data_IF_788755102123
#
_entry.id   IF_788755102123
#
_cell.length_a   1.000
_cell.length_b   1.000
_cell.length_c   1.000
_cell.angle_alpha   90.00
_cell.angle_beta   90.00
_cell.angle_gamma   90.00
#
_symmetry.space_group_name_H-M   'P 1'
#
loop_
_entity.id
_entity.type
_entity.pdbx_description
1 polymer ?
#
# COMPACT_ATOMS: atom_id res chain seq x y z
N UNK A 1 12.04 -26.47 42.19
CA UNK A 1 12.25 -27.45 43.09
C UNK A 1 12.98 -26.63 44.42
N UNK A 2 12.54 -26.63 45.62
CA UNK A 2 13.27 -25.88 46.87
C UNK A 2 13.98 -25.89 47.17
N UNK A 3 15.17 -24.59 47.69
CA UNK A 3 16.00 -24.71 48.84
C UNK A 3 16.37 -23.33 48.79
N UNK A 4 16.49 -22.49 50.18
CA UNK A 4 16.90 -21.37 50.45
C UNK A 4 18.46 -21.80 51.25
N UNK A 5 19.80 -20.87 50.88
CA UNK A 5 20.66 -20.73 51.77
C UNK A 5 21.20 -19.27 52.00
N UNK A 6 21.51 -18.66 52.95
CA UNK A 6 22.59 -17.30 53.43
C UNK A 6 23.35 -17.64 54.04
N UNK A 7 24.92 -16.91 52.91
CA UNK A 7 25.84 -16.75 54.44
C UNK A 7 26.44 -15.15 53.63
N UNK A 8 27.01 -14.43 54.34
CA UNK A 8 27.04 -12.94 54.17
C UNK A 8 28.50 -12.76 53.71
N UNK A 9 29.48 -12.01 54.08
CA UNK A 9 30.00 -10.63 53.03
C UNK A 9 31.97 -11.26 52.77
N UNK A 10 32.53 -10.65 52.11
CA UNK A 10 33.69 -9.98 51.60
C UNK A 10 34.17 -9.78 50.52
N UNK A 11 34.95 -8.55 50.43
CA UNK A 11 34.97 -7.27 49.34
C UNK A 11 35.55 -7.48 48.13
N UNK A 12 35.94 -6.65 47.19
CA UNK A 12 36.84 -6.36 46.14
C UNK A 12 36.56 -6.86 44.58
N UNK A 13 36.14 -5.56 43.88
CA UNK A 13 35.44 -5.74 42.93
C UNK A 13 34.50 -6.73 42.19
N UNK A 14 33.67 -6.24 42.41
CA UNK A 14 32.36 -7.24 41.58
C UNK A 14 32.53 -7.02 40.41
N UNK A 15 33.02 -7.45 39.46
CA UNK A 15 32.43 -7.30 37.68
C UNK A 15 31.38 -8.48 37.60
N UNK A 16 30.00 -7.95 37.48
CA UNK A 16 29.15 -8.50 37.42
C UNK A 16 29.10 -8.85 35.95
N UNK A 17 28.77 -9.99 34.77
CA UNK A 17 28.76 -10.04 33.86
C UNK A 17 27.64 -10.98 33.44
N UNK A 18 27.15 -10.73 32.43
CA UNK A 18 25.70 -11.45 32.61
C UNK A 18 25.81 -12.34 31.23
N UNK A 19 25.24 -13.89 31.65
CA UNK A 19 25.49 -14.68 30.47
C UNK A 19 24.21 -14.98 29.68
N UNK A 20 23.82 -14.66 28.24
CA UNK A 20 22.56 -14.77 27.84
C UNK A 20 22.74 -16.36 26.78
N UNK A 21 21.80 -16.92 27.74
CA UNK A 21 21.50 -18.21 26.19
C UNK A 21 20.35 -18.10 25.71
N UNK A 22 21.08 -17.52 24.06
CA UNK A 22 19.67 -17.24 22.92
C UNK A 22 20.12 -18.24 22.06
N UNK A 23 18.91 -19.26 21.71
CA UNK A 23 18.69 -20.06 21.00
C UNK A 23 18.79 -19.53 19.37
N UNK A 24 19.23 -19.71 18.30
CA UNK A 24 18.94 -19.09 17.05
C UNK A 24 18.30 -20.03 16.40
N UNK A 25 17.77 -21.25 16.64
CA UNK A 25 16.90 -22.45 16.03
C UNK A 25 15.59 -21.74 15.81
N UNK A 26 15.06 -20.24 16.40
CA UNK A 26 13.88 -19.49 15.84
C UNK A 26 13.69 -18.62 15.71
N UNK A 27 14.71 -18.08 14.49
CA UNK A 27 15.41 -16.97 13.89
C UNK A 27 13.71 -16.82 12.89
N UNK A 28 13.07 -15.43 12.55
CA UNK A 28 12.48 -15.32 12.00
C UNK A 28 12.97 -15.15 10.34
N UNK A 29 12.07 -15.20 9.33
CA UNK A 29 12.98 -15.10 7.94
C UNK A 29 13.61 -13.85 7.32
N UNK A 30 14.14 -12.70 8.53
CA UNK A 30 15.56 -11.82 9.16
C UNK A 30 16.05 -11.76 9.52
N UNK A 31 16.02 -13.65 9.74
CA UNK A 31 17.19 -13.74 10.68
C UNK A 31 17.33 -13.04 12.24
N UNK A 32 15.98 -12.60 12.58
CA UNK A 32 15.94 -12.44 13.91
C UNK A 32 14.76 -12.96 15.14
N UNK A 33 15.32 -13.57 16.57
CA UNK A 33 14.25 -14.14 16.99
C UNK A 33 13.29 -13.08 17.72
N UNK A 34 12.74 -13.34 18.91
CA UNK A 34 12.04 -12.85 19.50
C UNK A 34 12.48 -12.65 20.85
N UNK A 35 13.81 -13.33 21.34
CA UNK A 35 14.62 -13.76 22.65
C UNK A 35 15.43 -12.34 21.79
N UNK A 36 16.20 -12.56 20.64
CA UNK A 36 17.18 -11.75 20.14
C UNK A 36 16.71 -10.27 20.08
N UNK A 37 15.62 -9.90 19.45
CA UNK A 37 14.86 -8.35 19.94
C UNK A 37 14.51 -8.35 21.26
N UNK A 38 14.62 -8.83 22.47
CA UNK A 38 14.56 -8.53 23.40
C UNK A 38 15.67 -8.22 24.64
N UNK A 39 16.53 -9.16 24.03
CA UNK A 39 17.80 -8.58 24.66
C UNK A 39 18.54 -7.44 23.45
N UNK A 40 18.17 -6.69 22.45
CA UNK A 40 18.32 -5.68 21.57
C UNK A 40 18.05 -4.45 22.51
N UNK A 41 16.49 -4.64 22.78
CA UNK A 41 15.66 -3.77 23.76
C UNK A 41 16.09 -3.77 25.53
N UNK A 42 16.94 -4.98 26.11
CA UNK A 42 17.40 -4.83 27.57
C UNK A 42 19.14 -3.78 27.49
N UNK A 43 19.57 -4.45 26.41
CA UNK A 43 20.77 -3.60 26.21
C UNK A 43 20.64 -2.02 25.81
N UNK A 44 19.59 -1.97 25.06
CA UNK A 44 19.15 -0.41 24.80
C UNK A 44 18.52 0.37 26.10
N UNK A 45 18.27 -0.02 27.05
CA UNK A 45 16.93 0.63 28.27
C UNK A 45 18.27 0.58 29.50
N UNK A 46 19.21 -0.57 29.49
CA UNK A 46 20.40 -0.90 30.62
C UNK A 46 21.38 0.14 29.80
N UNK A 47 21.39 0.62 28.69
CA UNK A 47 22.86 1.45 28.03
C UNK A 47 22.24 3.24 28.19
N UNK A 48 20.79 3.13 27.92
CA UNK A 48 20.40 4.83 28.57
C UNK A 48 20.49 4.97 30.21
N UNK A 49 20.02 4.15 31.04
CA UNK A 49 20.53 3.87 32.35
C UNK A 49 21.91 4.00 32.86
N UNK A 50 22.86 3.74 32.62
CA UNK A 50 24.09 3.75 32.63
C UNK A 50 24.97 4.61 31.82
N UNK A 51 24.24 5.40 31.19
CA UNK A 51 25.09 6.59 30.36
C UNK A 51 26.41 6.08 29.47
N UNK A 52 26.11 4.86 28.99
CA UNK A 52 26.91 4.36 28.19
C UNK A 52 27.30 5.16 26.53
N UNK A 53 28.17 5.75 25.91
CA UNK A 53 27.92 5.49 24.30
C UNK A 53 28.24 4.32 24.08
N UNK A 54 26.79 4.32 23.26
CA UNK A 54 26.56 3.66 21.73
C UNK A 54 27.98 3.35 20.77
N UNK A 55 28.94 4.30 20.31
CA UNK A 55 30.15 4.62 19.12
C UNK A 55 31.32 3.56 20.24
N UNK A 56 31.49 3.84 21.66
CA UNK A 56 32.67 3.76 22.14
C UNK A 56 32.84 2.17 23.02
N UNK A 57 31.79 2.20 23.46
CA UNK A 57 31.67 0.78 24.34
C UNK A 57 30.26 -0.44 23.78
N UNK A 58 30.78 -1.12 22.83
CA UNK A 58 30.22 -2.41 21.95
C UNK A 58 28.86 -3.38 23.10
N UNK A 59 28.34 -2.65 23.74
CA UNK A 59 27.14 -3.20 24.63
C UNK A 59 27.68 -3.55 25.86
N UNK A 60 26.86 -3.90 26.83
CA UNK A 60 27.44 -4.55 28.54
C UNK A 60 27.80 -5.65 28.57
N UNK A 61 28.38 -6.81 27.20
CA UNK A 61 28.48 -7.87 27.60
C UNK A 61 28.96 -7.90 25.90
N UNK A 62 30.28 -8.32 25.94
CA UNK A 62 30.66 -9.63 24.27
C UNK A 62 29.82 -10.56 24.34
N UNK A 63 29.88 -11.19 22.76
CA UNK A 63 29.30 -11.64 22.05
C UNK A 63 30.15 -13.26 21.73
N UNK A 64 29.71 -14.38 21.93
CA UNK A 64 29.81 -15.76 21.58
C UNK A 64 30.61 -15.95 20.00
N UNK A 65 30.46 -15.49 19.49
CA UNK A 65 30.10 -15.18 18.01
C UNK A 65 31.28 -14.86 17.54
N UNK A 66 32.55 -13.91 17.69
CA UNK A 66 33.24 -12.73 17.39
C UNK A 66 34.63 -14.01 17.43
N UNK A 67 35.30 -13.57 16.22
CA UNK A 67 36.37 -14.41 16.04
C UNK A 67 38.09 -13.67 15.50
N UNK A 68 37.96 -11.86 15.90
CA UNK A 68 38.72 -11.50 15.98
C UNK A 68 39.88 -11.23 16.77
N UNK A 69 41.16 -10.66 16.48
CA UNK A 69 42.21 -10.28 17.42
C UNK A 69 42.88 -9.62 18.10
N UNK A 70 41.70 -9.00 18.23
CA UNK A 70 41.48 -7.50 19.66
C UNK A 70 41.74 -7.85 21.05
N UNK A 71 43.11 -7.79 21.91
CA UNK A 71 43.40 -8.29 23.06
C UNK A 71 42.68 -7.87 24.33
N UNK A 72 41.57 -7.14 23.94
CA UNK A 72 40.41 -7.24 25.06
C UNK A 72 39.37 -7.63 24.96
N UNK A 73 39.19 -8.64 23.79
CA UNK A 73 38.31 -9.51 23.54
C UNK A 73 37.44 -10.67 24.81
N UNK A 74 38.33 -10.67 25.40
CA UNK A 74 37.94 -12.02 26.61
C UNK A 74 38.38 -12.01 28.00
N UNK A 75 37.54 -11.05 28.52
CA UNK A 75 38.22 -11.43 30.68
C UNK A 75 36.80 -12.36 30.69
N UNK A 76 36.83 -13.98 30.67
CA UNK A 76 35.84 -14.81 31.73
C UNK A 76 35.87 -14.52 33.06
N UNK A 77 34.95 -13.60 33.30
CA UNK A 77 34.89 -13.51 35.04
C UNK A 77 34.27 -15.14 35.44
N UNK A 78 34.51 -15.14 36.70
CA UNK A 78 34.40 -16.13 37.36
C UNK A 78 32.61 -16.10 37.54
N UNK A 79 31.70 -17.12 37.11
CA UNK A 79 30.43 -17.78 36.55
C UNK A 79 29.47 -17.12 38.15
N UNK A 80 28.46 -16.30 37.75
CA UNK A 80 27.43 -15.39 38.79
C UNK A 80 26.83 -16.74 39.38
N UNK A 81 26.36 -16.60 40.54
CA UNK A 81 25.60 -17.83 41.38
C UNK A 81 24.33 -17.78 41.12
N UNK A 82 23.79 -16.43 39.74
CA UNK A 82 22.73 -15.81 40.08
C UNK A 82 22.30 -15.73 38.75
N UNK A 83 21.03 -16.61 37.57
CA UNK A 83 20.53 -16.14 36.57
C UNK A 83 19.16 -15.52 36.84
N UNK A 84 19.23 -14.62 35.82
CA UNK A 84 18.34 -13.49 35.95
C UNK A 84 17.28 -13.58 34.85
N UNK A 85 16.10 -13.69 34.93
CA UNK A 85 15.33 -13.69 33.49
C UNK A 85 15.45 -11.96 33.06
N UNK A 86 15.32 -11.91 31.52
CA UNK A 86 15.60 -10.75 31.07
C UNK A 86 14.62 -9.98 30.94
N UNK A 87 13.45 -10.76 30.94
CA UNK A 87 11.94 -9.58 31.22
C UNK A 87 11.76 -9.07 32.26
N UNK A 88 12.24 -9.97 33.32
CA UNK A 88 12.37 -9.84 35.02
C UNK A 88 13.62 -8.25 35.52
N UNK A 89 14.56 -8.74 34.87
CA UNK A 89 15.36 -7.32 34.48
C UNK A 89 14.98 -6.13 34.02
N UNK A 90 14.57 -6.43 32.64
CA UNK A 90 14.01 -4.99 32.07
C UNK A 90 12.59 -4.33 32.77
N UNK A 91 11.99 -5.03 33.57
CA UNK A 91 10.94 -4.51 34.20
C UNK A 91 11.32 -3.63 35.20
N UNK A 92 12.79 -4.13 36.03
CA UNK A 92 13.21 -3.59 37.19
C UNK A 92 13.72 -2.38 36.90
N UNK A 93 14.54 -2.55 35.60
CA UNK A 93 15.26 -1.39 35.07
C UNK A 93 14.45 -0.29 34.73
N UNK A 94 13.58 -0.62 33.88
CA UNK A 94 12.24 0.29 33.92
C UNK A 94 11.82 1.29 35.29
N UNK A 95 11.16 0.46 35.98
CA UNK A 95 10.73 1.11 37.27
C UNK A 95 11.92 1.92 38.05
N UNK A 96 13.02 1.80 37.85
CA UNK A 96 14.16 2.13 38.12
C UNK A 96 14.51 3.70 37.45
N UNK A 97 14.05 3.93 36.49
CA UNK A 97 14.20 4.89 35.31
C UNK A 97 13.16 5.51 35.56
N UNK A 98 12.05 5.16 35.98
CA UNK A 98 10.66 6.04 35.75
C UNK A 98 10.17 5.40 34.36
N UNK A 99 10.05 4.74 33.31
CA UNK A 99 9.72 4.01 32.03
C UNK A 99 8.71 3.73 32.13
N UNK A 100 7.61 3.91 31.72
CA UNK A 100 6.45 3.07 31.21
C UNK A 100 6.61 1.66 30.95
N UNK A 101 6.18 0.74 31.42
CA UNK A 101 6.03 -0.85 30.75
C UNK A 101 5.51 -0.76 30.09
N UNK A 102 6.31 -1.79 29.21
CA UNK A 102 5.65 -2.20 28.12
C UNK A 102 4.02 -3.35 27.71
N UNK A 103 3.38 -1.93 27.46
CA UNK A 103 2.13 -2.57 27.20
C UNK A 103 1.73 -3.17 26.28
N UNK A 104 1.66 -4.76 25.91
CA UNK A 104 1.43 -4.97 24.65
C UNK A 104 -0.02 -4.83 24.12
N UNK A 105 -0.19 -4.80 22.93
CA UNK A 105 -1.67 -4.26 22.22
C UNK A 105 -2.56 -5.57 22.30
N UNK A 106 -3.72 -5.08 23.16
CA UNK A 106 -4.45 -6.66 22.84
C UNK A 106 -4.52 -7.53 21.76
N UNK A 107 -4.11 -8.51 21.93
CA UNK A 107 -4.25 -9.43 20.91
C UNK A 107 -5.27 -9.59 20.01
N UNK A 108 -6.50 -9.26 20.65
CA UNK A 108 -8.27 -9.39 20.21
C UNK A 108 -8.74 -8.00 20.13
N UNK A 109 -8.77 -7.34 19.07
CA UNK A 109 -9.19 -6.01 19.16
C UNK A 109 -11.18 -5.73 19.55
N UNK A 110 -11.53 -6.88 18.71
CA UNK A 110 -12.95 -7.32 18.58
C UNK A 110 -13.47 -8.57 19.59
N UNK A 111 -14.78 -8.32 20.01
CA UNK A 111 -15.07 -9.30 20.55
C UNK A 111 -15.54 -10.46 20.31
N UNK A 112 -16.35 -10.08 18.54
CA UNK A 112 -16.71 -11.10 18.06
C UNK A 112 -16.41 -10.79 16.91
N UNK A 113 -16.46 -12.16 15.93
CA UNK A 113 -16.34 -12.21 14.71
C UNK A 113 -17.40 -11.12 13.54
N UNK A 114 -18.62 -11.18 14.29
CA UNK A 114 -19.76 -10.15 13.65
C UNK A 114 -19.54 -8.69 13.57
N UNK A 115 -18.51 -8.19 14.94
CA UNK A 115 -18.02 -6.60 15.00
C UNK A 115 -17.05 -6.36 14.03
N UNK A 116 -15.85 -7.40 14.18
CA UNK A 116 -14.98 -7.44 13.12
C UNK A 116 -15.51 -7.23 11.32
N UNK A 117 -16.06 -8.00 11.35
CA UNK A 117 -17.13 -7.55 10.28
C UNK A 117 -17.85 -6.47 9.62
N UNK A 118 -18.68 -5.48 10.70
CA UNK A 118 -19.16 -4.59 10.76
C UNK A 118 -18.10 -3.90 10.82
N UNK A 119 -17.03 -3.62 11.32
CA UNK A 119 -15.81 -2.54 11.81
C UNK A 119 -15.15 -2.48 10.29
N UNK A 120 -14.95 -3.50 9.73
CA UNK A 120 -14.31 -3.67 8.09
C UNK A 120 -15.18 -3.09 7.23
N UNK A 121 -16.57 -2.95 6.92
CA UNK A 121 -17.77 -2.77 6.14
C UNK A 121 -18.36 -1.05 6.69
N UNK A 122 -17.80 -0.22 7.51
CA UNK A 122 -18.04 0.33 8.31
C UNK A 122 -16.91 1.03 7.67
N UNK A 123 -15.72 0.95 7.88
CA UNK A 123 -14.39 1.53 7.47
C UNK A 123 -13.84 1.13 6.00
N UNK A 124 -14.75 0.01 5.34
CA UNK A 124 -15.02 0.47 3.56
C UNK A 124 -16.18 1.72 3.18
N UNK A 125 -16.88 1.73 3.94
CA UNK A 125 -17.70 2.44 3.47
C UNK A 125 -17.40 4.31 3.82
N UNK A 126 -16.57 4.51 4.68
CA UNK A 126 -16.15 5.55 5.04
C UNK A 126 -14.66 5.58 3.91
N UNK A 127 -14.05 5.24 3.97
CA UNK A 127 -12.84 5.20 2.76
C UNK A 127 -13.65 5.21 1.15
N UNK A 128 -14.79 4.53 1.01
CA UNK A 128 -15.45 5.26 -0.06
C UNK A 128 -16.05 6.60 -0.71
N UNK A 129 -16.51 6.69 0.66
CA UNK A 129 -17.28 8.09 0.65
C UNK A 129 -15.84 9.40 0.87
N UNK A 130 -14.93 9.13 1.79
CA UNK A 130 -14.39 9.81 1.17
C UNK A 130 -13.14 10.07 0.05
N UNK A 131 -13.11 9.06 -0.71
CA UNK A 131 -12.64 9.19 -1.88
C UNK A 131 -13.60 9.73 -3.13
N UNK A 132 -14.89 9.53 -2.81
CA UNK A 132 -15.82 10.54 -3.50
C UNK A 132 -16.01 11.86 -3.22
N UNK A 133 -15.82 12.08 -1.97
CA UNK A 133 -15.54 13.36 -1.88
C UNK A 133 -14.41 14.13 -2.53
N UNK A 134 -12.89 13.07 -1.89
CA UNK A 134 -11.76 13.45 -2.56
C UNK A 134 -12.07 13.71 -3.95
N UNK A 135 -12.50 12.96 -5.01
CA UNK A 135 -12.89 12.86 -6.38
C UNK A 135 -13.74 14.29 -6.66
N UNK A 136 -14.81 14.60 -6.09
CA UNK A 136 -15.23 15.55 -5.88
C UNK A 136 -14.66 16.91 -6.13
N UNK A 137 -14.09 17.09 -4.75
CA UNK A 137 -13.08 18.19 -4.49
C UNK A 137 -12.14 17.96 -5.68
N UNK A 138 -11.23 16.92 -5.91
CA UNK A 138 -10.14 17.01 -6.44
C UNK A 138 -11.06 17.62 -8.30
N UNK A 139 -12.25 17.29 -8.26
CA UNK A 139 -12.84 17.81 -9.80
C UNK A 139 -13.26 19.12 -9.78
N UNK A 140 -13.29 19.83 -8.64
CA UNK A 140 -13.92 21.20 -8.16
C UNK A 140 -12.60 22.35 -8.45
N UNK A 141 -11.65 21.19 -7.90
CA UNK A 141 -10.42 22.33 -7.55
C UNK A 141 -9.40 22.59 -8.85
N UNK A 142 -9.25 21.16 -9.60
CA UNK A 142 -7.97 20.96 -10.45
C UNK A 142 -7.93 21.92 -11.60
N UNK A 143 -9.05 22.53 -11.84
CA UNK A 143 -9.11 23.58 -13.43
C UNK A 143 -8.35 25.06 -12.55
N UNK A 144 -8.65 25.19 -11.49
CA UNK A 144 -8.61 26.90 -11.06
C UNK A 144 -7.36 27.45 -10.33
N UNK A 145 -6.43 26.27 -9.69
CA UNK A 145 -5.96 27.15 -8.53
C UNK A 145 -4.71 26.86 -8.90
N UNK A 146 -4.11 26.66 -10.04
CA UNK A 146 -2.50 26.64 -10.08
C UNK A 146 -2.03 28.12 -10.87
N UNK A 147 -3.49 28.56 -11.30
CA UNK A 147 -3.36 30.09 -12.18
C UNK A 147 -3.52 30.95 -10.69
N UNK A 148 -3.75 31.04 -9.56
CA UNK A 148 -3.84 31.81 -8.61
C UNK A 148 -2.82 31.72 -7.58
N UNK A 149 -2.22 30.24 -7.18
CA UNK A 149 -0.83 30.11 -6.52
C UNK A 149 0.05 30.94 -6.97
N UNK A 150 0.35 31.75 -5.87
CA UNK A 150 1.89 32.61 -6.21
C UNK A 150 3.07 32.11 -6.07
N UNK A 151 2.89 31.07 -5.66
CA UNK A 151 4.23 30.42 -5.82
C UNK A 151 4.73 29.44 -6.64
N UNK A 152 3.61 29.51 -7.47
CA UNK A 152 4.13 28.95 -9.19
C UNK A 152 4.87 30.42 -9.91
N UNK A 153 5.91 29.53 -10.73
CA UNK A 153 6.67 30.40 -11.87
C UNK A 153 6.43 29.81 -12.69
N UNK A 154 5.90 30.63 -13.63
CA UNK A 154 5.53 29.87 -15.02
C UNK A 154 4.65 28.31 -15.03
N UNK A 155 3.52 27.81 -13.76
CA UNK A 155 2.74 26.90 -14.11
C UNK A 155 3.92 25.85 -12.99
N UNK A 156 4.82 26.17 -12.61
CA UNK A 156 6.05 25.34 -11.85
C UNK A 156 6.41 25.76 -10.56
N UNK A 157 6.00 25.08 -9.69
CA UNK A 157 6.73 25.19 -8.20
C UNK A 157 8.02 24.42 -8.35
N UNK A 158 8.71 25.72 -8.16
CA UNK A 158 10.34 25.70 -8.20
C UNK A 158 11.01 25.43 -6.58
N UNK A 159 11.65 24.38 -6.41
CA UNK A 159 11.81 24.37 -5.26
C UNK A 159 13.54 24.81 -5.19
N UNK A 160 13.48 25.47 -4.09
CA UNK A 160 15.19 25.89 -3.41
C UNK A 160 15.81 24.92 -2.73
N UNK A 161 16.83 24.47 -2.85
CA UNK A 161 17.96 24.48 -2.09
C UNK A 161 19.15 25.36 -1.04
N UNK A 162 18.84 26.41 -1.56
CA UNK A 162 19.10 27.66 -1.22
C UNK A 162 18.88 29.31 -1.70
N UNK A 163 18.50 30.14 -1.01
CA UNK A 163 18.26 31.56 -2.05
C UNK A 163 18.45 31.36 -3.31
N UNK A 164 18.10 31.56 -4.60
CA UNK A 164 19.10 31.93 -5.66
C UNK A 164 19.17 30.28 -6.43
N UNK A 165 19.18 29.57 -5.95
CA UNK A 165 19.71 27.78 -5.84
C UNK A 165 18.45 26.69 -6.07
N UNK A 166 18.10 26.65 -7.32
CA UNK A 166 16.89 25.43 -7.82
C UNK A 166 17.49 24.05 -7.44
N UNK A 167 16.53 23.68 -6.89
CA UNK A 167 16.45 21.83 -7.11
C UNK A 167 16.10 21.69 -8.66
N UNK A 168 16.81 21.47 -9.63
CA UNK A 168 16.27 21.97 -11.05
C UNK A 168 15.63 20.31 -11.07
N UNK A 169 16.57 19.04 -10.34
CA UNK A 169 15.64 17.81 -10.97
C UNK A 169 14.35 17.28 -10.19
N UNK A 170 14.52 17.88 -8.62
CA UNK A 170 13.44 17.61 -7.93
C UNK A 170 12.25 18.19 -8.30
N UNK A 171 12.16 19.25 -9.19
CA UNK A 171 11.13 20.26 -9.47
C UNK A 171 10.78 19.67 -10.79
N UNK A 172 11.28 19.48 -11.51
CA UNK A 172 11.40 19.20 -13.09
C UNK A 172 10.46 17.58 -12.30
N UNK A 173 11.02 16.32 -12.08
CA UNK A 173 10.35 15.18 -11.72
C UNK A 173 8.83 15.47 -10.84
N UNK A 174 9.06 16.06 -9.78
CA UNK A 174 7.87 16.59 -9.31
C UNK A 174 6.47 17.37 -9.72
N UNK A 175 7.06 18.25 -11.06
CA UNK A 175 6.32 18.82 -11.58
C UNK A 175 5.59 17.49 -13.05
N UNK A 176 6.39 16.36 -13.20
CA UNK A 176 6.27 15.81 -14.40
C UNK A 176 4.93 14.88 -13.98
N UNK A 177 5.50 14.20 -12.20
CA UNK A 177 4.76 13.67 -11.53
C UNK A 177 2.95 14.27 -11.25
N UNK A 178 2.90 15.72 -11.51
CA UNK A 178 1.61 16.32 -11.17
C UNK A 178 1.20 16.19 -12.39
N UNK A 179 2.00 16.09 -13.64
CA UNK A 179 1.30 16.28 -14.94
C UNK A 179 0.76 14.94 -15.11
N UNK A 180 1.30 14.02 -14.89
CA UNK A 180 1.00 12.55 -15.60
C UNK A 180 -0.42 11.87 -14.48
N UNK A 181 -0.68 12.29 -13.22
CA UNK A 181 -1.56 12.46 -12.37
C UNK A 181 -2.56 12.93 -13.25
N UNK A 182 -2.49 14.84 -14.12
CA UNK A 182 -3.55 15.24 -14.41
C UNK A 182 -4.30 14.61 -15.81
N UNK A 183 -2.94 14.12 -17.03
CA UNK A 183 -3.83 13.25 -17.46
C UNK A 183 -3.89 11.57 -17.26
N UNK A 184 -4.04 10.94 -16.73
CA UNK A 184 -4.55 9.98 -15.87
C UNK A 184 -5.34 10.24 -15.17
N UNK A 185 -6.41 11.48 -14.36
CA UNK A 185 -7.35 12.27 -14.38
C UNK A 185 -9.07 12.61 -15.32
N UNK A 186 -7.67 13.02 -16.64
CA UNK A 186 -8.73 13.61 -17.62
C UNK A 186 -8.72 12.14 -18.80
N UNK A 187 -8.29 11.16 -18.41
CA UNK A 187 -8.78 9.83 -19.21
C UNK A 187 -7.52 9.92 -20.26
N UNK A 188 -6.70 11.08 -20.23
CA UNK A 188 -5.47 11.12 -21.79
C UNK A 188 -4.52 10.00 -21.82
N UNK A 189 -4.26 9.21 -22.77
CA UNK A 189 -3.07 8.24 -23.09
C UNK A 189 -1.98 8.85 -21.92
N UNK A 190 -1.04 8.20 -20.89
CA UNK A 190 -0.14 8.47 -20.09
C UNK A 190 0.83 8.05 -21.08
N UNK A 191 1.73 8.91 -22.03
CA UNK A 191 2.65 8.56 -23.26
C UNK A 191 4.07 9.22 -22.40
N UNK A 192 5.31 8.30 -22.64
CA UNK A 192 6.50 8.91 -22.40
C UNK A 192 6.81 10.02 -22.83
N UNK A 193 6.45 10.91 -23.91
CA UNK A 193 6.75 11.96 -24.44
C UNK A 193 6.02 13.26 -23.82
N UNK A 194 4.67 13.07 -23.32
CA UNK A 194 4.44 14.03 -22.31
C UNK A 194 4.73 14.06 -21.28
N UNK A 195 5.00 12.84 -20.58
CA UNK A 195 5.83 13.60 -19.47
C UNK A 195 7.39 13.93 -19.27
N UNK A 196 7.71 13.58 -20.47
CA UNK A 196 9.37 14.05 -20.97
C UNK A 196 9.45 15.81 -21.43
N UNK A 197 8.16 16.02 -21.92
CA UNK A 197 7.79 17.50 -22.09
C UNK A 197 7.82 18.32 -21.31
N UNK A 198 6.69 17.97 -19.69
CA UNK A 198 6.41 18.13 -18.39
C UNK A 198 7.68 18.34 -17.77
N UNK A 199 8.45 17.61 -17.92
CA UNK A 199 10.00 17.39 -17.24
C UNK A 199 10.87 18.52 -17.68
N UNK A 200 10.84 18.54 -19.13
CA UNK A 200 11.79 19.67 -19.90
C UNK A 200 11.38 21.16 -19.36
N UNK A 201 10.27 21.08 -19.58
CA UNK A 201 9.67 22.65 -19.27
C UNK A 201 10.00 23.12 -17.90
N UNK A 202 9.84 22.42 -16.89
CA UNK A 202 9.86 22.49 -15.44
C UNK A 202 11.85 22.63 -14.64
N UNK A 203 12.59 21.75 -15.97
CA UNK A 203 13.34 21.89 -15.55
C UNK A 203 14.16 23.17 -16.23
N UNK A 204 13.99 23.80 -17.22
CA UNK A 204 13.81 24.80 -17.56
C UNK A 204 13.52 26.36 -16.90
N UNK A 205 12.88 26.15 -16.50
CA UNK A 205 11.61 27.62 -15.57
C UNK A 205 12.85 27.36 -14.12
N UNK A 206 12.98 26.35 -13.39
CA UNK A 206 14.10 26.08 -12.48
C UNK A 206 15.14 26.67 -13.03
N UNK A 207 16.17 26.21 -13.88
CA UNK A 207 17.33 26.39 -14.62
C UNK A 207 17.08 28.13 -14.75
N UNK A 208 16.26 28.61 -14.99
CA UNK A 208 16.09 30.09 -15.54
C UNK A 208 15.88 30.92 -14.31
N UNK A 209 15.13 30.71 -13.72
CA UNK A 209 15.07 31.60 -12.63
C UNK A 209 16.04 30.64 -10.74
N UNK A 210 16.56 29.87 -11.14
CA UNK A 210 17.56 28.97 -10.07
C UNK A 210 18.77 28.70 -10.31
N UNK A 211 18.89 28.69 -11.39
CA UNK A 211 20.61 28.37 -12.19
C UNK A 211 21.58 28.80 -11.42
N UNK A 212 21.90 29.89 -10.35
CA UNK A 212 23.00 30.62 -9.75
C UNK A 212 24.19 30.39 -10.28
N UNK A 213 24.48 30.70 -11.50
CA UNK A 213 25.60 30.86 -12.54
C UNK A 213 26.22 29.00 -13.25
N UNK A 214 25.66 28.42 -12.93
CA UNK A 214 25.34 26.67 -13.18
C UNK A 214 24.83 26.31 -15.08
N UNK A 215 26.39 25.74 -15.32
CA UNK A 215 25.50 24.91 -16.62
C UNK A 215 24.34 24.36 -16.70
N UNK A 216 23.86 24.18 -17.53
CA UNK A 216 22.32 23.16 -17.88
C UNK A 216 22.65 22.07 -17.74
N UNK A 217 22.93 21.51 -17.10
CA UNK A 217 22.90 19.52 -16.80
C UNK A 217 21.43 18.81 -17.46
N UNK A 218 20.92 19.53 -17.92
CA UNK A 218 19.88 18.54 -18.63
C UNK A 218 20.52 16.98 -19.02
N UNK A 219 19.51 15.59 -17.80
CA UNK A 219 20.22 14.57 -18.20
C UNK A 219 19.99 13.85 -19.82
N UNK A 220 20.64 13.25 -20.60
CA UNK A 220 20.52 12.41 -22.45
C UNK A 220 18.94 11.79 -22.15
N UNK A 221 18.31 11.92 -23.53
CA UNK A 221 17.53 11.19 -23.80
C UNK A 221 17.23 10.25 -23.47
N UNK A 222 17.91 9.46 -23.51
CA UNK A 222 18.09 7.71 -22.54
C UNK A 222 17.65 7.29 -21.29
N UNK A 223 17.95 8.44 -20.55
CA UNK A 223 17.88 8.67 -19.23
C UNK A 223 16.22 9.14 -18.97
N UNK A 224 15.72 10.45 -19.34
CA UNK A 224 14.64 11.09 -19.80
C UNK A 224 13.63 10.02 -20.04
N UNK A 225 13.69 9.25 -20.85
CA UNK A 225 12.81 8.11 -21.36
C UNK A 225 13.23 6.92 -20.21
N UNK A 226 13.50 6.72 -19.22
CA UNK A 226 13.55 6.00 -18.05
C UNK A 226 12.99 6.78 -17.31
N UNK A 227 13.24 7.54 -16.95
CA UNK A 227 12.71 8.66 -15.93
C UNK A 227 11.42 8.68 -16.25
N UNK A 228 10.64 9.06 -17.52
CA UNK A 228 9.28 9.10 -17.52
C UNK A 228 8.68 7.20 -17.68
N UNK A 229 9.36 6.32 -18.09
CA UNK A 229 8.48 5.23 -17.71
C UNK A 229 8.40 5.06 -16.24
N UNK A 230 9.57 5.18 -15.29
CA UNK A 230 9.31 5.06 -13.87
C UNK A 230 8.46 5.96 -13.31
N UNK A 231 7.88 7.47 -13.78
CA UNK A 231 6.96 8.57 -13.26
C UNK A 231 5.59 7.77 -13.82
N UNK A 232 5.38 7.26 -14.95
CA UNK A 232 4.25 6.20 -15.39
C UNK A 232 3.95 5.24 -14.63
N UNK A 233 5.01 4.49 -13.65
CA UNK A 233 5.18 3.28 -12.66
C UNK A 233 4.18 4.02 -11.69
N UNK A 234 4.85 5.31 -10.96
CA UNK A 234 4.16 5.58 -9.88
C UNK A 234 2.68 5.87 -9.96
N UNK A 235 2.38 7.15 -11.07
CA UNK A 235 1.00 7.38 -11.23
C UNK A 235 0.42 6.26 -11.32
N UNK A 236 0.64 4.99 -12.40
CA UNK A 236 -0.27 4.04 -12.64
C UNK A 236 -0.41 2.89 -11.64
N UNK A 237 0.81 2.72 -10.42
CA UNK A 237 0.73 1.94 -9.60
C UNK A 237 0.32 2.03 -8.12
N UNK A 238 0.38 3.57 -7.67
CA UNK A 238 -0.25 4.47 -6.77
C UNK A 238 0.16 3.47 -5.49
N UNK A 239 1.56 3.90 -5.45
CA UNK A 239 2.35 3.74 -4.15
C UNK A 239 2.49 5.05 -3.75
N UNK A 240 1.39 5.89 -3.13
CA UNK A 240 1.75 6.98 -2.63
C UNK A 240 2.45 6.40 -1.21
N UNK A 241 3.79 6.90 -1.07
CA UNK A 241 4.62 6.85 0.18
C UNK A 241 4.12 7.28 1.18
N UNK A 242 2.46 7.91 1.16
CA UNK A 242 2.08 8.66 2.38
C UNK A 242 1.11 7.04 3.28
N UNK A 243 1.60 6.24 2.72
CA UNK A 243 1.25 4.85 3.06
C UNK A 243 2.21 3.77 3.59
N UNK A 244 3.64 3.85 3.67
CA UNK A 244 4.69 3.38 4.56
C UNK A 244 4.78 3.36 5.50
N UNK A 245 3.91 4.16 6.63
CA UNK A 245 4.28 4.48 8.03
C UNK A 245 2.99 3.76 8.58
N UNK A 246 3.71 2.64 9.33
CA UNK A 246 3.55 1.64 10.36
C UNK A 246 1.99 1.76 10.78
N UNK A 247 1.01 1.11 10.40
CA UNK A 247 -0.36 0.95 10.94
C UNK A 247 -0.93 2.21 11.02
N UNK A 248 -1.51 3.10 9.77
CA UNK A 248 -2.47 3.74 9.69
C UNK A 248 -3.73 3.49 10.69
N UNK A 249 -4.46 4.58 11.46
CA UNK A 249 -4.89 3.50 12.13
C UNK A 249 -6.40 3.63 11.49
N UNK A 250 -6.68 2.45 11.11
CA UNK A 250 -8.01 1.92 10.16
C UNK A 250 -7.42 0.98 9.25
N UNK A 251 -6.35 0.70 9.07
CA UNK A 251 -6.21 -0.50 7.63
C UNK A 251 -6.35 -1.94 8.96
N UNK A 252 -7.19 -3.13 8.22
CA UNK A 252 -7.37 -4.07 8.99
C UNK A 252 -5.69 -4.70 9.40
N UNK A 253 -5.62 -5.42 10.13
CA UNK A 253 -4.42 -5.99 10.50
C UNK A 253 -3.86 -6.88 10.13
N UNK A 254 -2.86 -8.20 10.09
CA UNK A 254 -2.47 -8.72 9.64
C UNK A 254 -3.92 -10.31 9.84
N UNK A 255 -3.54 -10.33 11.51
CA UNK A 255 -4.12 -11.87 11.82
C UNK A 255 -5.88 -11.23 11.39
N UNK A 256 -6.72 -10.07 11.40
CA UNK A 256 -8.22 -9.68 11.42
C UNK A 256 -7.99 -10.24 9.49
N UNK A 257 -7.22 -9.88 9.13
CA UNK A 257 -7.56 -10.28 7.15
C UNK A 257 -7.39 -11.77 7.07
N UNK A 258 -6.30 -12.56 8.01
CA UNK A 258 -6.33 -13.77 8.06
C UNK A 258 -7.79 -14.50 8.60
N UNK A 259 -8.27 -14.00 9.62
CA UNK A 259 -9.66 -14.22 10.19
C UNK A 259 -10.79 -14.39 9.20
N UNK A 260 -10.97 -12.99 8.85
CA UNK A 260 -12.04 -12.59 7.61
C UNK A 260 -11.77 -13.82 6.26
N UNK A 261 -10.50 -13.98 5.76
CA UNK A 261 -10.34 -15.14 5.04
C UNK A 261 -10.79 -16.64 5.34
N UNK A 262 -10.66 -16.84 6.89
CA UNK A 262 -11.14 -18.05 6.99
C UNK A 262 -12.38 -17.93 7.43
N UNK A 263 -13.36 -16.71 7.63
CA UNK A 263 -14.61 -17.12 7.79
C UNK A 263 -15.54 -16.97 6.64
N UNK A 264 -15.09 -15.85 5.63
CA UNK A 264 -15.47 -15.82 3.93
C UNK A 264 -15.27 -17.80 3.65
N UNK A 265 -14.10 -18.27 3.87
CA UNK A 265 -13.97 -19.67 3.29
C UNK A 265 -14.80 -20.50 4.22
N UNK A 266 -15.17 -20.43 5.28
CA UNK A 266 -15.97 -21.29 5.86
C UNK A 266 -17.41 -21.18 5.95
N UNK A 267 -17.74 -20.14 5.15
CA UNK A 267 -19.19 -19.58 4.79
C UNK A 267 -19.29 -20.36 3.51
N UNK A 268 -18.08 -19.63 2.76
CA UNK A 268 -18.47 -20.69 1.30
C UNK A 268 -18.61 -21.86 1.22
N UNK A 269 -18.17 -23.01 1.94
CA UNK A 269 -18.24 -24.28 2.18
C UNK A 269 -19.64 -24.69 2.91
N UNK A 270 -20.04 -23.81 3.84
CA UNK A 270 -21.48 -23.90 3.75
C UNK A 270 -22.45 -23.52 2.87
N UNK A 271 -22.24 -22.81 2.15
CA UNK A 271 -23.03 -22.42 1.22
C UNK A 271 -22.92 -23.86 0.31
N UNK A 272 -22.12 -24.10 -0.24
CA UNK A 272 -21.88 -25.37 -1.02
C UNK A 272 -22.29 -26.37 -0.21
N UNK A 273 -22.29 -26.61 0.92
CA UNK A 273 -22.71 -27.83 2.14
C UNK A 273 -24.50 -27.85 1.64
N UNK A 274 -25.06 -26.74 2.03
CA UNK A 274 -26.19 -26.15 1.72
C UNK A 274 -27.35 -26.81 0.27
N UNK A 275 -26.44 -26.40 -0.82
CA UNK A 275 -26.76 -26.69 -2.06
C UNK A 275 -26.73 -28.54 -2.20
N UNK A 276 -25.68 -29.23 -1.45
CA UNK A 276 -26.02 -30.78 -2.18
C UNK A 276 -26.61 -31.53 -1.05
N UNK A 277 -27.01 -30.73 0.25
CA UNK A 277 -27.63 -31.31 1.08
C UNK A 277 -29.23 -31.19 1.36
N UNK A 278 -29.74 -29.74 0.90
CA UNK A 278 -31.13 -29.46 0.71
C UNK A 278 -31.06 -28.22 -0.58
N UNK A 279 -31.13 -28.83 -1.83
CA UNK A 279 -31.37 -28.20 -2.82
C UNK A 279 -32.50 -26.94 -2.96
N UNK A 280 -33.62 -27.40 -2.81
CA UNK A 280 -34.88 -26.93 -2.37
C UNK A 280 -35.33 -26.15 -1.27
N UNK A 281 -33.97 -26.01 -0.45
CA UNK A 281 -34.40 -25.47 0.66
C UNK A 281 -34.62 -23.90 0.47
N UNK A 282 -35.22 -23.21 1.64
CA UNK A 282 -35.62 -21.69 1.35
C UNK A 282 -34.34 -21.11 1.01
N UNK A 283 -32.91 -21.64 1.48
CA UNK A 283 -31.89 -20.61 0.93
C UNK A 283 -31.97 -21.06 -0.61
N UNK A 284 -31.60 -21.94 -0.92
CA UNK A 284 -31.50 -22.57 -2.14
C UNK A 284 -32.32 -21.94 -3.30
N UNK A 285 -33.85 -21.74 -2.87
CA UNK A 285 -34.65 -21.63 -3.65
C UNK A 285 -34.94 -19.82 -4.01
N UNK A 286 -34.51 -19.04 -2.46
CA UNK A 286 -34.24 -17.65 -2.73
C UNK A 286 -32.76 -17.35 -3.65
N UNK A 287 -31.37 -17.87 -3.54
CA UNK A 287 -30.68 -17.89 -4.17
C UNK A 287 -30.50 -18.01 -5.75
N UNK A 288 -31.80 -19.06 -6.14
CA UNK A 288 -32.03 -19.25 -7.64
C UNK A 288 -33.17 -18.26 -7.85
N UNK A 289 -34.19 -17.61 -7.54
CA UNK A 289 -34.92 -16.47 -7.20
C UNK A 289 -33.82 -15.30 -7.45
N UNK A 290 -33.17 -14.72 -7.01
CA UNK A 290 -32.01 -13.68 -7.57
C UNK A 290 -31.26 -14.15 -8.40
N UNK A 291 -30.56 -15.17 -8.71
CA UNK A 291 -30.27 -15.60 -10.10
C UNK A 291 -30.68 -15.50 -11.29
N UNK A 292 -32.39 -16.08 -10.76
CA UNK A 292 -32.95 -15.76 -12.16
C UNK A 292 -33.52 -14.35 -12.42
N UNK A 293 -33.95 -13.61 -11.74
CA UNK A 293 -34.08 -12.04 -11.80
C UNK A 293 -32.75 -11.36 -12.21
N UNK A 294 -31.71 -12.12 -11.62
CA UNK A 294 -30.57 -11.19 -12.76
C UNK A 294 -30.56 -11.45 -14.07
N UNK A 295 -30.51 -13.08 -14.56
CA UNK A 295 -30.42 -13.44 -15.85
C UNK A 295 -31.63 -12.72 -16.61
N UNK A 296 -33.16 -12.38 -15.99
CA UNK A 296 -33.94 -11.86 -16.93
C UNK A 296 -33.48 -10.45 -16.80
N UNK A 297 -32.56 -9.62 -15.98
CA UNK A 297 -32.61 -8.22 -16.36
C UNK A 297 -31.35 -8.51 -17.78
N UNK A 298 -30.32 -9.30 -17.40
CA UNK A 298 -29.49 -9.45 -18.58
C UNK A 298 -29.98 -9.81 -20.00
N UNK A 299 -30.94 -10.28 -20.27
CA UNK A 299 -31.90 -10.91 -21.09
C UNK A 299 -32.42 -9.45 -21.77
N UNK A 300 -33.23 -8.89 -20.84
CA UNK A 300 -33.75 -7.41 -21.16
C UNK A 300 -32.84 -6.74 -21.72
N UNK A 301 -31.47 -6.38 -21.14
CA UNK A 301 -30.75 -5.63 -21.25
C UNK A 301 -29.47 -5.84 -22.84
N UNK A 302 -29.39 -6.89 -23.04
CA UNK A 302 -28.92 -7.50 -24.27
C UNK A 302 -30.24 -7.38 -25.48
N UNK A 303 -31.57 -7.81 -25.13
CA UNK A 303 -32.42 -7.37 -26.21
C UNK A 303 -32.88 -5.70 -26.44
N UNK A 304 -32.08 -5.00 -25.43
CA UNK A 304 -31.92 -3.63 -25.86
C UNK A 304 -31.50 -3.14 -26.84
N UNK A 305 -30.25 -3.43 -25.97
CA UNK A 305 -28.82 -3.10 -27.04
C UNK A 305 -28.93 -3.77 -28.44
N UNK A 306 -29.85 -5.35 -28.63
CA UNK A 306 -29.71 -5.70 -30.02
C UNK A 306 -31.22 -5.04 -30.68
N UNK A 307 -31.70 -4.21 -29.58
CA UNK A 307 -32.76 -3.28 -30.57
C UNK A 307 -32.13 -1.69 -30.81
N UNK A 308 -31.55 -1.27 -30.46
CA UNK A 308 -30.71 -0.15 -30.95
C UNK A 308 -29.66 -0.43 -31.52
N UNK A 309 -29.01 -1.46 -31.40
CA UNK A 309 -27.98 -1.40 -33.11
C UNK A 309 -29.03 -2.04 -34.79
N UNK A 310 -30.15 -2.34 -33.96
CA UNK A 310 -31.36 -2.69 -35.44
C UNK A 310 -31.42 -1.49 -35.59
N UNK A 311 -32.19 -0.20 -34.74
CA UNK A 311 -32.33 0.58 -34.99
C UNK A 311 -31.07 1.68 -35.80
N UNK A 312 -29.67 2.04 -34.94
CA UNK A 312 -29.01 2.95 -35.46
C UNK A 312 -28.56 2.00 -37.08
N UNK A 313 -28.46 0.99 -37.47
CA UNK A 313 -28.39 -0.13 -38.50
C UNK A 313 -29.34 1.12 -39.47
N UNK A 314 -30.53 0.38 -39.23
CA UNK A 314 -31.95 0.84 -40.37
C UNK A 314 -31.72 2.32 -40.52
N UNK A 315 -31.83 2.70 -39.56
CA UNK A 315 -31.89 4.47 -40.14
C UNK A 315 -31.04 5.16 -40.75
N UNK A 316 -29.51 4.46 -40.30
CA UNK A 316 -28.45 5.16 -41.33
C UNK A 316 -28.82 4.43 -43.05
N UNK A 317 -29.00 3.38 -42.81
CA UNK A 317 -29.42 2.72 -44.19
C UNK A 317 -30.38 3.36 -45.23
N UNK A 318 -32.09 4.09 -44.57
CA UNK A 318 -32.67 4.85 -44.99
C UNK A 318 -32.02 6.33 -45.55
N UNK A 319 -31.05 6.64 -44.20
CA UNK A 319 -30.80 8.07 -45.10
C UNK A 319 -29.70 7.29 -46.11
N UNK A 320 -28.88 7.08 -46.35
CA UNK A 320 -27.68 6.85 -47.11
C UNK A 320 -27.59 5.90 -48.23
N UNK A 321 -28.38 4.97 -47.87
CA UNK A 321 -28.00 3.65 -48.46
C UNK A 321 -27.30 2.56 -48.45
N UNK A 322 -26.23 3.14 -47.00
CA UNK A 322 -25.18 2.04 -46.71
C UNK A 322 -25.84 1.87 -45.24
N UNK A 323 -24.61 0.88 -44.56
CA UNK A 323 -24.91 -0.01 -43.33
C UNK A 323 -23.69 0.44 -42.82
N UNK A 324 -23.56 1.10 -41.47
CA UNK A 324 -22.69 1.62 -40.83
C UNK A 324 -21.58 0.55 -40.47
N UNK A 325 -20.53 1.11 -40.29
CA UNK A 325 -19.38 -0.21 -39.94
C UNK A 325 -19.72 -0.53 -38.21
N UNK A 326 -19.07 -1.60 -37.59
CA UNK A 326 -19.21 -2.27 -36.58
C UNK A 326 -18.70 -1.17 -35.65
N UNK A 327 -18.07 -1.03 -35.82
CA UNK A 327 -16.85 0.42 -35.05
C UNK A 327 -17.74 1.72 -35.13
N UNK A 328 -18.43 2.27 -36.11
CA UNK A 328 -19.33 3.33 -35.79
C UNK A 328 -20.62 2.81 -35.33
N UNK A 329 -21.40 1.58 -35.39
CA UNK A 329 -22.35 0.78 -34.79
C UNK A 329 -21.64 1.03 -32.87
N UNK A 330 -20.72 0.61 -32.74
CA UNK A 330 -20.20 0.50 -31.04
C UNK A 330 -20.17 1.65 -31.06
N UNK A 331 -19.25 2.62 -31.13
CA UNK A 331 -19.21 3.69 -30.71
C UNK A 331 -20.65 4.57 -30.24
N UNK A 332 -21.63 4.40 -31.70
CA UNK A 332 -22.86 4.78 -31.44
C UNK A 332 -23.74 4.29 -30.48
N UNK A 333 -23.66 3.16 -30.20
CA UNK A 333 -24.62 1.93 -29.12
C UNK A 333 -23.72 2.14 -27.83
N UNK A 334 -22.48 2.55 -27.52
CA UNK A 334 -21.64 2.43 -26.59
C UNK A 334 -21.30 0.76 -26.14
N UNK A 335 -21.26 0.25 -26.97
CA UNK A 335 -20.52 -1.51 -26.92
C UNK A 335 -19.45 -1.26 -27.77
N UNK A 336 -19.07 -2.57 -27.33
CA UNK A 336 -17.82 -3.61 -28.08
C UNK A 336 -18.17 -3.90 -29.24
N UNK A 337 -17.03 -3.53 -30.58
CA UNK A 337 -17.09 -4.39 -31.99
C UNK A 337 -17.65 -5.50 -31.98
N UNK A 338 -17.36 -6.65 -30.68
CA UNK A 338 -17.90 -8.30 -30.66
C UNK A 338 -19.04 -8.14 -29.91
N UNK A 339 -19.42 -7.14 -29.19
CA UNK A 339 -20.61 -7.51 -28.57
C UNK A 339 -21.82 -7.07 -30.38
N UNK A 340 -21.15 -6.12 -31.18
CA UNK A 340 -21.94 -5.70 -32.23
C UNK A 340 -21.76 -6.65 -33.12
N UNK A 341 -20.87 -7.29 -33.31
CA UNK A 341 -20.87 -8.56 -34.38
C UNK A 341 -22.25 -9.70 -34.17
N UNK A 342 -21.83 -9.81 -32.28
CA UNK A 342 -22.98 -10.99 -32.43
C UNK A 342 -24.34 -10.72 -32.41
N UNK A 343 -25.15 -9.35 -31.75
CA UNK A 343 -26.14 -8.95 -31.84
C UNK A 343 -26.89 -8.78 -33.95
N UNK A 344 -25.64 -8.50 -34.97
CA UNK A 344 -26.14 -8.57 -36.10
C UNK A 344 -26.07 -9.70 -36.74
N UNK A 345 -25.05 -10.62 -35.88
CA UNK A 345 -25.37 -12.29 -36.46
C UNK A 345 -26.83 -12.37 -36.15
N UNK A 346 -27.88 -12.69 -35.05
CA UNK A 346 -28.67 -12.68 -34.33
C UNK A 346 -30.36 -11.99 -35.49
N UNK A 347 -29.77 -11.11 -35.89
CA UNK A 347 -30.72 -9.80 -36.46
C UNK A 347 -30.63 -10.45 -37.52
N UNK A 348 -29.40 -10.84 -38.38
CA UNK A 348 -29.29 -11.61 -39.93
C UNK A 348 -30.16 -12.53 -39.82
N UNK A 349 -30.07 -13.51 -38.83
CA UNK A 349 -30.98 -14.83 -38.85
C UNK A 349 -32.16 -14.73 -38.42
N UNK A 350 -32.92 -13.85 -38.04
CA UNK A 350 -33.97 -13.28 -37.74
C UNK A 350 -34.52 -12.48 -38.86
N UNK A 351 -34.10 -12.23 -40.12
CA UNK A 351 -34.14 -11.65 -40.81
C UNK A 351 -34.24 -10.11 -40.80
N UNK A 352 -34.27 -9.20 -39.78
CA UNK A 352 -34.41 -8.13 -39.30
C UNK A 352 -33.29 -7.03 -39.77
N UNK A 353 -32.04 -7.72 -40.10
CA UNK A 353 -30.71 -6.73 -40.31
C UNK A 353 -30.90 -6.17 -41.93
N UNK A 354 -30.84 -4.80 -42.06
CA UNK A 354 -30.80 -3.78 -43.53
C UNK A 354 -30.07 -5.37 -44.31
N UNK A 355 -30.53 -5.46 -45.61
CA UNK A 355 -30.02 -6.18 -46.45
C UNK A 355 -29.09 -4.67 -47.62
N UNK A 356 -27.99 -4.94 -47.56
CA UNK A 356 -26.79 -4.04 -48.23
C UNK A 356 -26.31 -4.36 -48.93
#
# INVERSE_FOLDING_TARGET
MIQSFVSGPISRTKLAQFIWLIDPVYADCEGKSAQMKLLAATTRVLGELLDHDPHFAHRFSRNPFYTGKAPTAYRWYRQHNRVMRLGDLIEQVRDMAGHDQFSPAPRQQFSSGRELINAVKSRREEAQAFKALAQDVDAEIADGLDQYDPELIDGVRVLWITQGKAARDETAFKHALKAGYRLRQQGQRLTDAAIIDAYEHAYNVAHAHGGAGRSSEMPPMRDRQTMARRVRGYVTQSKSEAYSGSSAPGKATSSERKALATMGRKGGKKAAQRWKTDPDGKYAQAQREKLSAANRRKKASGNSTRAQILAASAQSFAQTGKIPTWAELGSEVGVSRRTVAYHVAALKEAGLYPDG
#
